data_IF_606754470896
#
_entry.id   IF_606754470896
#
_cell.length_a   1.000
_cell.length_b   1.000
_cell.length_c   1.000
_cell.angle_alpha   90.00
_cell.angle_beta   90.00
_cell.angle_gamma   90.00
#
_symmetry.space_group_name_H-M   'P 1'
#
loop_
_entity.id
_entity.type
_entity.pdbx_description
1 polymer ?
#
# COMPACT_ATOMS: atom_id res chain seq x y z
N UNK A 1 35.12 5.71 31.19
CA UNK A 1 33.62 5.52 30.42
C UNK A 1 33.57 6.76 28.97
N UNK A 2 33.61 5.71 28.04
CA UNK A 2 33.46 5.77 26.63
C UNK A 2 32.49 7.11 26.29
N UNK A 3 33.11 8.56 26.07
CA UNK A 3 31.83 9.79 25.77
C UNK A 3 31.63 9.23 24.35
N UNK A 4 30.07 9.23 23.92
CA UNK A 4 30.16 9.24 22.92
C UNK A 4 29.89 10.59 22.16
N UNK A 5 30.74 10.83 21.06
CA UNK A 5 30.76 12.04 20.56
C UNK A 5 29.35 12.42 19.82
N UNK A 6 29.13 13.54 20.04
CA UNK A 6 27.70 13.76 19.73
C UNK A 6 27.49 14.05 18.48
N UNK A 7 28.88 15.00 17.91
CA UNK A 7 28.88 15.07 16.26
C UNK A 7 28.84 14.00 15.71
N UNK A 8 30.03 13.13 16.12
CA UNK A 8 29.61 11.68 15.29
C UNK A 8 28.89 11.11 15.54
N UNK A 9 28.10 11.35 15.92
CA UNK A 9 26.30 10.36 16.32
C UNK A 9 25.40 11.25 15.59
N UNK A 10 25.36 12.33 14.98
CA UNK A 10 24.40 13.02 14.80
C UNK A 10 25.03 12.76 12.92
N UNK A 11 26.31 12.84 12.39
CA UNK A 11 26.66 12.34 11.32
C UNK A 11 26.14 10.69 10.81
N UNK A 12 26.36 9.96 11.90
CA UNK A 12 26.24 8.74 11.67
C UNK A 12 24.50 8.47 11.59
N UNK A 13 23.80 9.62 12.12
CA UNK A 13 22.26 9.30 12.32
C UNK A 13 21.64 9.89 10.62
N UNK A 14 22.71 10.90 10.12
CA UNK A 14 22.17 11.59 9.10
C UNK A 14 22.63 10.36 7.65
N UNK A 15 23.37 10.28 8.05
CA UNK A 15 24.28 8.63 6.93
C UNK A 15 23.12 7.74 6.79
N UNK A 16 22.44 7.19 7.90
CA UNK A 16 21.40 6.37 8.18
C UNK A 16 20.02 6.38 7.85
N UNK A 17 19.91 7.99 7.64
CA UNK A 17 18.73 8.56 7.11
C UNK A 17 19.21 8.11 6.02
N UNK A 18 19.86 8.58 5.17
CA UNK A 18 20.12 8.93 3.51
C UNK A 18 20.28 8.00 2.95
N UNK A 19 20.94 6.55 3.66
CA UNK A 19 20.72 5.37 3.01
C UNK A 19 19.22 4.56 3.39
N UNK A 20 18.68 4.84 4.50
CA UNK A 20 17.10 4.36 4.34
C UNK A 20 16.10 4.81 3.23
N UNK A 21 16.20 6.52 3.28
CA UNK A 21 15.63 7.02 2.43
C UNK A 21 16.00 6.40 0.65
N UNK A 22 17.32 6.64 0.62
CA UNK A 22 17.62 5.79 -0.72
C UNK A 22 17.16 4.13 -1.53
N UNK A 23 17.06 3.42 0.10
CA UNK A 23 16.31 2.28 0.17
C UNK A 23 14.96 2.49 -0.37
N UNK A 24 14.18 3.27 -0.02
CA UNK A 24 12.92 3.29 -0.08
C UNK A 24 12.60 3.84 -1.16
N UNK A 25 13.30 4.75 -1.98
CA UNK A 25 12.98 5.21 -3.42
C UNK A 25 13.32 3.88 -4.35
N UNK A 26 14.55 3.09 -4.32
CA UNK A 26 14.91 2.53 -4.93
C UNK A 26 13.68 0.81 -4.80
N UNK A 27 12.85 0.83 -3.92
CA UNK A 27 11.80 0.07 -3.31
C UNK A 27 10.53 0.13 -4.33
N UNK A 28 10.27 1.85 -4.72
CA UNK A 28 9.41 2.08 -5.73
C UNK A 28 8.67 1.29 -6.65
N UNK A 29 7.69 0.62 -6.43
CA UNK A 29 7.25 -0.37 -7.62
C UNK A 29 6.60 0.57 -8.75
N UNK A 30 7.62 0.45 -9.41
CA UNK A 30 7.05 0.35 -10.70
C UNK A 30 5.57 -0.14 -11.63
N UNK A 31 4.55 0.91 -11.77
CA UNK A 31 3.53 -0.30 -12.02
C UNK A 31 3.27 -1.42 -12.56
N UNK A 32 3.22 -2.39 -11.85
CA UNK A 32 3.34 -4.18 -12.34
C UNK A 32 2.02 -3.79 -13.06
N UNK A 33 1.56 -4.54 -14.23
CA UNK A 33 1.04 -5.06 -15.42
C UNK A 33 0.40 -6.19 -14.65
N UNK A 34 -1.22 -5.86 -14.52
CA UNK A 34 -1.61 -7.17 -13.80
C UNK A 34 -2.08 -6.69 -12.07
N UNK A 35 -1.54 -6.25 -11.42
CA UNK A 35 -1.34 -5.39 -10.22
C UNK A 35 -3.08 -5.31 -9.76
N UNK A 36 -3.82 -4.66 -10.59
CA UNK A 36 -5.66 -4.69 -10.06
C UNK A 36 -6.03 -5.29 -11.72
N UNK A 37 -6.92 -6.56 -10.55
CA UNK A 37 -7.42 -7.39 -10.90
C UNK A 37 -9.30 -6.85 -10.84
N UNK A 38 -10.10 -7.07 -11.76
CA UNK A 38 -11.67 -6.66 -11.70
C UNK A 38 -12.31 -8.30 -11.43
N UNK A 39 -13.18 -8.07 -11.04
CA UNK A 39 -14.01 -9.86 -10.96
C UNK A 39 -15.45 -9.31 -11.15
N UNK A 40 -15.50 -9.57 -11.76
CA UNK A 40 -17.88 -9.22 -11.45
C UNK A 40 -18.33 -10.60 -11.29
N UNK A 41 -19.44 -10.28 -10.51
CA UNK A 41 -20.33 -11.67 -10.33
C UNK A 41 -21.95 -11.33 -10.38
N UNK A 42 -22.32 -12.01 -11.58
CA UNK A 42 -23.76 -11.78 -12.03
C UNK A 42 -24.71 -12.02 -10.82
N UNK A 43 -24.22 -13.37 -10.76
CA UNK A 43 -25.37 -13.96 -9.55
C UNK A 43 -25.13 -12.84 -8.40
N UNK A 44 -24.10 -13.02 -7.67
CA UNK A 44 -24.09 -11.79 -6.56
C UNK A 44 -24.06 -10.01 -6.64
N UNK A 45 -25.06 -9.67 -7.94
CA UNK A 45 -24.97 -8.55 -8.55
C UNK A 45 -23.57 -7.75 -8.09
N UNK A 46 -22.07 -8.47 -7.61
CA UNK A 46 -21.12 -7.77 -7.21
C UNK A 46 -19.87 -7.41 -8.21
N UNK A 47 -19.15 -6.50 -8.29
CA UNK A 47 -17.80 -6.07 -8.67
C UNK A 47 -16.90 -5.80 -7.37
N UNK A 48 -15.66 -6.50 -8.04
CA UNK A 48 -14.83 -6.40 -6.95
C UNK A 48 -13.22 -5.80 -7.71
N UNK A 49 -12.78 -5.24 -7.27
CA UNK A 49 -11.56 -4.79 -7.38
C UNK A 49 -10.23 -5.41 -6.71
N UNK A 50 -9.20 -6.36 -7.16
CA UNK A 50 -8.26 -7.03 -6.12
C UNK A 50 -7.14 -6.22 -6.46
N UNK A 51 -6.18 -5.69 -5.48
CA UNK A 51 -4.89 -5.57 -5.69
C UNK A 51 -3.86 -6.80 -5.35
N UNK A 52 -3.73 -7.28 -6.18
CA UNK A 52 -2.96 -8.66 -6.19
C UNK A 52 -1.59 -8.26 -5.34
N UNK A 53 -0.79 -7.34 -5.24
CA UNK A 53 0.45 -6.56 -4.63
C UNK A 53 0.46 -6.54 -3.14
N UNK A 54 -1.10 -6.34 -2.81
CA UNK A 54 -1.60 -6.05 -1.14
C UNK A 54 -2.33 -6.92 -0.58
N UNK A 55 -2.81 -8.00 -1.56
CA UNK A 55 -4.20 -8.84 -0.98
C UNK A 55 -5.47 -8.02 -0.53
N UNK A 56 -5.50 -6.89 -0.88
CA UNK A 56 -6.61 -5.71 -0.39
C UNK A 56 -7.79 -6.07 -1.82
N UNK A 57 -8.98 -6.01 -1.30
CA UNK A 57 -10.20 -6.43 -2.14
C UNK A 57 -10.84 -4.95 -1.79
N UNK A 58 -10.89 -4.54 -2.65
CA UNK A 58 -12.51 -3.26 -3.13
C UNK A 58 -13.80 -4.07 -3.92
N UNK A 59 -15.19 -3.57 -2.93
CA UNK A 59 -16.17 -4.02 -3.47
C UNK A 59 -17.33 -3.29 -3.71
N UNK A 60 -17.60 -3.46 -4.67
CA UNK A 60 -19.34 -2.79 -5.22
C UNK A 60 -20.32 -3.70 -5.32
N UNK A 61 -21.62 -3.33 -4.44
CA UNK A 61 -22.48 -4.45 -4.58
C UNK A 61 -23.74 -3.28 -5.20
N UNK A 62 -24.29 -4.12 -6.23
CA UNK A 62 -25.35 -3.54 -6.93
C UNK A 62 -26.66 -3.24 -5.93
N UNK A 63 -26.75 -1.63 -6.53
CA UNK A 63 -28.15 -1.28 -5.84
C UNK A 63 -27.17 -0.23 -4.67
N UNK A 64 -25.83 0.28 -4.66
CA UNK A 64 -25.14 1.00 -3.90
C UNK A 64 -25.34 2.26 -5.14
N UNK A 65 -26.08 3.41 -4.46
CA UNK A 65 -25.53 4.17 -5.29
C UNK A 65 -24.68 5.60 -4.89
N UNK A 66 -23.75 4.89 -4.57
CA UNK A 66 -22.48 5.27 -4.02
C UNK A 66 -21.46 5.06 -6.05
N UNK A 67 -20.51 6.03 -6.15
CA UNK A 67 -20.06 6.19 -7.14
C UNK A 67 -18.79 5.10 -6.83
N UNK A 68 -18.25 5.23 -5.89
CA UNK A 68 -17.13 3.88 -5.56
C UNK A 68 -17.13 3.31 -5.00
N UNK A 69 -15.82 2.57 -4.81
CA UNK A 69 -15.75 0.50 -4.42
C UNK A 69 -15.93 1.33 -2.71
N UNK A 70 -16.86 0.35 -1.81
CA UNK A 70 -16.50 0.35 -0.76
C UNK A 70 -14.63 -0.35 -0.38
N UNK A 71 -14.22 0.93 1.05
CA UNK A 71 -13.00 0.21 1.31
C UNK A 71 -13.08 -0.84 1.89
N UNK A 72 -11.58 -1.92 1.78
CA UNK A 72 -11.07 -2.77 2.06
C UNK A 72 -11.66 -3.32 3.64
N UNK A 73 -12.06 -2.45 4.85
CA UNK A 73 -12.78 -2.63 6.05
C UNK A 73 -14.05 -2.37 6.27
N UNK A 74 -15.23 -1.90 5.05
CA UNK A 74 -16.06 -1.72 5.35
C UNK A 74 -16.90 -2.35 4.93
N UNK A 75 -16.57 -3.71 3.86
CA UNK A 75 -17.01 -5.07 3.68
C UNK A 75 -16.66 -6.05 4.42
N UNK A 76 -15.61 -6.45 5.29
CA UNK A 76 -15.60 -7.03 5.91
C UNK A 76 -15.87 -7.61 6.84
N UNK A 77 -16.93 -6.37 7.68
CA UNK A 77 -18.18 -6.57 8.71
C UNK A 77 -19.08 -7.69 8.45
#
# INVERSE_FOLDING_TARGET
MKTINIKSFLIGLLFGLCGLLALGAATAKKGDIGRYQIACNDIANACFVIDTATGQVWRKASGSSARNFASPEEWKK
#
